data_IF_585070596992
#
_entry.id   IF_585070596992
#
_cell.length_a   1.000
_cell.length_b   1.000
_cell.length_c   1.000
_cell.angle_alpha   90.00
_cell.angle_beta   90.00
_cell.angle_gamma   90.00
#
_symmetry.space_group_name_H-M   'P 1'
#
loop_
_entity.id
_entity.type
_entity.pdbx_description
1 polymer ?
#
# COMPACT_ATOMS: atom_id res chain seq x y z
N UNK A 1 5.90 3.24 -10.74
CA UNK A 1 6.80 2.78 -9.96
C UNK A 1 6.05 2.14 -8.51
N UNK A 2 7.14 1.17 -7.49
CA UNK A 2 6.04 1.02 -6.42
C UNK A 2 6.03 1.65 -5.12
N UNK A 3 5.15 2.42 -4.05
CA UNK A 3 4.96 3.58 -3.72
C UNK A 3 5.42 3.55 -2.22
N UNK A 4 6.15 2.32 -1.76
CA UNK A 4 7.21 2.32 -0.69
C UNK A 4 8.40 2.43 -1.41
N UNK A 5 8.96 1.84 -2.76
CA UNK A 5 10.25 2.11 -2.80
C UNK A 5 10.96 3.51 -3.62
N UNK A 6 9.55 4.65 -3.56
CA UNK A 6 9.75 5.65 -3.91
C UNK A 6 10.67 6.52 -3.05
N UNK A 7 10.72 6.46 -1.80
CA UNK A 7 11.15 7.18 -0.82
C UNK A 7 12.05 6.40 0.23
N UNK A 8 12.98 6.87 0.48
CA UNK A 8 14.16 5.53 1.56
C UNK A 8 13.43 6.20 3.00
N UNK A 9 12.49 6.61 3.17
CA UNK A 9 12.22 6.93 4.70
C UNK A 9 10.98 5.41 4.80
N UNK A 10 10.05 5.62 3.73
CA UNK A 10 8.77 4.85 3.27
C UNK A 10 9.63 3.46 3.47
N UNK A 11 10.38 3.11 2.84
CA UNK A 11 11.51 1.60 2.75
C UNK A 11 11.77 1.32 4.20
N UNK A 12 12.56 2.30 5.11
CA UNK A 12 12.92 2.53 6.27
C UNK A 12 11.70 1.94 6.91
N UNK A 13 10.94 2.77 7.07
CA UNK A 13 9.48 2.67 7.79
C UNK A 13 9.12 0.64 7.75
N UNK A 14 8.86 0.93 6.00
CA UNK A 14 8.70 -0.86 5.79
C UNK A 14 9.48 -1.97 6.43
N UNK A 15 10.65 -1.86 6.37
CA UNK A 15 11.86 -2.63 6.49
C UNK A 15 11.85 -2.72 8.53
N UNK A 16 11.50 -1.77 9.39
CA UNK A 16 11.10 -1.43 10.24
C UNK A 16 10.34 -2.51 10.81
N UNK A 17 9.01 -2.04 9.99
CA UNK A 17 8.20 -3.15 10.96
C UNK A 17 7.87 -4.85 10.04
N UNK A 18 8.72 -4.85 9.36
CA UNK A 18 9.24 -6.74 9.52
C UNK A 18 10.19 -6.97 10.22
N UNK A 19 11.01 -6.08 10.35
CA UNK A 19 11.56 -6.41 11.88
C UNK A 19 10.94 -6.67 13.10
N UNK A 20 10.11 -5.87 13.73
CA UNK A 20 9.51 -6.23 14.45
C UNK A 20 8.84 -7.86 14.48
N UNK A 21 7.69 -7.85 12.86
CA UNK A 21 7.48 -8.80 12.76
C UNK A 21 8.05 -9.71 13.08
N UNK A 22 9.58 -10.09 12.35
CA UNK A 22 10.75 -11.05 12.64
C UNK A 22 10.87 -11.30 14.24
N UNK A 23 11.12 -10.08 15.03
CA UNK A 23 11.72 -10.19 16.66
C UNK A 23 10.17 -10.95 17.36
N UNK A 24 8.82 -10.53 16.92
CA UNK A 24 7.82 -11.19 17.30
C UNK A 24 8.09 -12.60 17.15
N UNK A 25 7.86 -13.59 15.80
CA UNK A 25 7.96 -14.54 15.71
C UNK A 25 9.34 -15.31 16.06
N UNK A 26 10.49 -14.68 16.43
CA UNK A 26 11.75 -15.28 17.21
C UNK A 26 11.12 -15.26 18.66
N UNK A 27 10.49 -14.50 19.22
CA UNK A 27 9.73 -14.70 20.37
C UNK A 27 8.72 -16.07 20.34
N UNK A 28 7.84 -15.88 19.65
CA UNK A 28 6.97 -16.94 19.35
C UNK A 28 7.43 -18.38 19.40
N UNK A 29 8.51 -18.59 18.28
CA UNK A 29 9.75 -19.96 18.64
C UNK A 29 10.34 -19.88 20.24
N UNK A 30 10.86 -18.95 20.24
CA UNK A 30 11.92 -18.99 21.93
C UNK A 30 11.02 -19.23 23.14
N UNK A 31 9.61 -18.73 23.35
CA UNK A 31 9.00 -18.73 24.48
C UNK A 31 8.76 -20.23 24.83
N UNK A 32 8.14 -21.33 23.95
CA UNK A 32 7.93 -22.59 24.54
C UNK A 32 8.86 -23.28 25.29
N UNK A 33 10.55 -23.15 24.69
CA UNK A 33 11.75 -23.79 25.09
C UNK A 33 12.38 -24.48 23.88
N UNK A 34 11.29 -24.92 22.77
CA UNK A 34 12.09 -25.59 22.20
C UNK A 34 13.14 -25.44 21.11
N UNK A 35 13.19 -23.66 21.57
CA UNK A 35 14.69 -23.07 20.63
C UNK A 35 15.11 -21.55 21.37
N UNK A 36 16.45 -22.23 21.47
CA UNK A 36 17.18 -20.80 22.16
C UNK A 36 17.29 -19.58 21.23
N UNK A 37 17.50 -18.34 22.20
CA UNK A 37 16.88 -17.15 21.52
C UNK A 37 17.69 -16.94 20.43
N UNK A 38 19.04 -17.39 20.49
CA UNK A 38 19.79 -17.70 19.18
C UNK A 38 19.38 -18.47 18.07
N UNK A 39 18.31 -19.36 18.48
CA UNK A 39 18.42 -20.35 16.93
C UNK A 39 17.05 -19.70 16.35
N UNK A 40 16.07 -18.71 17.25
CA UNK A 40 14.85 -18.82 17.13
C UNK A 40 15.41 -17.14 15.64
N UNK A 41 16.02 -16.18 16.38
CA UNK A 41 16.31 -15.16 16.29
C UNK A 41 17.00 -14.93 15.01
N UNK A 42 17.90 -16.25 14.73
CA UNK A 42 19.00 -16.14 13.61
C UNK A 42 18.08 -17.14 12.53
N UNK A 43 16.88 -17.58 12.61
CA UNK A 43 16.09 -18.04 12.13
C UNK A 43 14.82 -17.23 11.45
N UNK A 44 14.11 -16.75 12.30
CA UNK A 44 12.96 -15.88 12.16
C UNK A 44 13.16 -14.63 11.61
N UNK A 45 14.34 -13.79 12.48
CA UNK A 45 14.26 -12.32 11.87
C UNK A 45 14.83 -12.56 10.30
N UNK A 46 15.62 -12.77 9.72
CA UNK A 46 16.23 -12.81 8.11
C UNK A 46 15.09 -13.20 7.27
N UNK A 47 14.69 -14.33 7.61
CA UNK A 47 13.63 -15.00 7.01
C UNK A 47 12.18 -14.62 6.89
N UNK A 48 11.63 -13.20 7.76
CA UNK A 48 10.53 -12.62 7.87
C UNK A 48 11.32 -11.43 6.88
N UNK A 49 12.29 -10.68 7.24
CA UNK A 49 12.82 -9.29 6.45
C UNK A 49 12.93 -9.98 4.88
N UNK A 50 13.59 -11.06 4.40
CA UNK A 50 13.31 -11.76 2.96
C UNK A 50 11.90 -12.01 2.71
N UNK A 51 10.54 -12.09 3.61
CA UNK A 51 9.49 -12.63 3.29
C UNK A 51 9.00 -10.53 2.85
N UNK A 52 9.26 -10.26 3.39
CA UNK A 52 8.84 -8.78 3.47
C UNK A 52 8.96 -8.51 2.30
N UNK A 53 10.12 -8.30 1.75
CA UNK A 53 10.75 -8.65 -0.27
C UNK A 53 10.22 -8.64 -0.92
N UNK A 54 9.55 -10.29 -0.66
CA UNK A 54 9.06 -10.72 -1.49
C UNK A 54 6.90 -10.70 -1.52
N UNK A 55 6.86 -10.26 -0.38
CA UNK A 55 5.63 -9.34 -0.12
C UNK A 55 5.22 -8.25 -1.16
N UNK A 56 6.74 -7.41 -1.06
CA UNK A 56 6.63 -6.35 -2.22
C UNK A 56 5.56 -6.65 -3.73
N UNK A 57 6.14 -7.58 -3.99
CA UNK A 57 5.49 -8.33 -5.37
C UNK A 57 3.98 -8.25 -5.48
N UNK A 58 3.26 -8.65 -4.40
CA UNK A 58 1.58 -8.24 -4.43
C UNK A 58 0.99 -7.27 -5.16
N UNK A 59 1.88 -6.10 -4.53
CA UNK A 59 1.28 -4.61 -5.29
C UNK A 59 0.76 -4.68 -6.36
N UNK A 60 1.98 -5.81 -7.31
CA UNK A 60 1.44 -6.21 -8.74
C UNK A 60 0.58 -6.58 -9.31
N UNK A 61 -0.03 -7.71 -8.04
CA UNK A 61 -1.27 -9.06 -8.32
C UNK A 61 -2.38 -7.67 -8.19
N UNK A 62 -2.38 -7.00 -6.72
CA UNK A 62 -3.34 -5.83 -6.64
C UNK A 62 -4.03 -4.73 -7.77
N UNK A 63 -2.84 -4.47 -8.51
CA UNK A 63 -2.75 -3.47 -9.43
C UNK A 63 -3.58 -4.11 -10.85
N UNK A 64 -3.27 -4.97 -10.76
CA UNK A 64 -3.74 -6.36 -12.49
C UNK A 64 -5.22 -6.39 -11.88
N UNK A 65 -5.90 -6.64 -10.52
CA UNK A 65 -7.28 -7.46 -10.18
C UNK A 65 -7.36 -6.18 -9.05
N UNK A 66 -7.70 -5.25 -9.45
CA UNK A 66 -8.69 -4.08 -8.59
C UNK A 66 -9.93 -4.23 -7.80
N UNK A 67 -9.97 -4.28 -6.58
CA UNK A 67 -11.52 -4.69 -6.06
C UNK A 67 -12.71 -3.93 -6.76
N UNK A 68 -12.84 -2.95 -6.98
CA UNK A 68 -13.57 -2.01 -7.72
C UNK A 68 -14.06 -2.38 -9.18
N UNK A 69 -13.45 -3.46 -9.61
CA UNK A 69 -13.45 -3.36 -11.62
C UNK A 69 -13.87 -5.11 -11.99
N UNK A 70 -13.04 -6.11 -10.25
CA UNK A 70 -13.35 -7.08 -10.61
C UNK A 70 -13.86 -8.22 -9.71
N UNK A 71 -14.46 -9.21 -10.40
CA UNK A 71 -15.58 -9.77 -9.29
C UNK A 71 -14.58 -10.36 -7.78
N UNK A 72 -15.26 -10.46 -7.22
CA UNK A 72 -14.30 -10.85 -5.77
C UNK A 72 -14.01 -12.14 -5.55
N UNK A 73 -15.09 -13.30 -6.31
CA UNK A 73 -14.59 -14.62 -6.12
C UNK A 73 -13.30 -14.26 -6.98
N UNK A 74 -12.77 -13.62 -8.31
CA UNK A 74 -11.69 -14.02 -9.06
C UNK A 74 -10.60 -13.41 -7.91
N UNK A 75 -11.14 -12.30 -7.35
CA UNK A 75 -9.64 -11.92 -6.64
C UNK A 75 -9.33 -12.08 -5.55
N UNK A 76 -10.17 -13.58 -5.06
CA UNK A 76 -10.13 -13.88 -3.68
C UNK A 76 -9.32 -15.63 -4.52
N UNK A 77 -9.74 -15.93 -5.25
CA UNK A 77 -8.69 -17.20 -5.92
C UNK A 77 -7.53 -16.16 -6.56
N UNK A 78 -7.03 -15.54 -7.02
CA UNK A 78 -5.77 -14.76 -7.20
C UNK A 78 -4.90 -14.75 -6.25
N UNK A 79 -5.49 -14.23 -5.20
CA UNK A 79 -4.91 -14.26 -4.03
C UNK A 79 -4.32 -15.11 -3.51
N UNK A 80 -5.20 -15.73 -3.13
CA UNK A 80 -5.02 -17.22 -2.45
C UNK A 80 -3.98 -17.94 -2.94
N UNK A 81 -3.90 -17.67 -4.76
CA UNK A 81 -3.10 -18.43 -5.21
C UNK A 81 -1.63 -17.63 -5.26
N UNK A 82 -1.56 -16.25 -5.50
CA UNK A 82 -0.35 -15.26 -5.24
C UNK A 82 0.38 -15.72 -3.49
N UNK A 83 -0.58 -16.20 -2.74
CA UNK A 83 -0.08 -16.12 -1.23
C UNK A 83 0.56 -17.55 -1.14
N UNK A 84 -0.27 -18.98 -1.93
CA UNK A 84 0.37 -20.11 -2.04
C UNK A 84 1.61 -20.43 -2.60
N UNK A 85 2.18 -19.83 -3.78
CA UNK A 85 3.17 -19.21 -4.39
C UNK A 85 4.18 -18.76 -3.80
N UNK A 86 3.64 -17.43 -2.88
CA UNK A 86 4.71 -16.46 -1.96
C UNK A 86 5.12 -17.60 -1.35
N UNK A 87 4.12 -18.11 -0.23
CA UNK A 87 4.52 -18.73 0.79
C UNK A 87 5.79 -20.21 0.28
N UNK A 88 5.08 -21.19 -0.52
CA UNK A 88 5.86 -21.70 -1.26
C UNK A 88 7.46 -21.22 -1.63
N UNK A 89 7.95 -20.61 -2.21
CA UNK A 89 9.25 -19.48 -2.08
C UNK A 89 10.14 -19.70 -0.60
N UNK A 90 8.87 -18.62 0.27
CA UNK A 90 9.47 -18.84 1.47
C UNK A 90 10.08 -19.86 2.20
N UNK A 91 9.17 -20.86 2.21
CA UNK A 91 9.07 -22.02 2.92
C UNK A 91 10.77 -23.07 2.05
N UNK A 92 10.98 -22.15 0.97
CA UNK A 92 11.85 -22.77 0.22
C UNK A 92 13.22 -22.43 0.68
N UNK A 93 13.26 -21.55 0.49
CA UNK A 93 14.44 -20.07 1.01
C UNK A 93 14.79 -20.76 2.53
N UNK A 94 13.48 -20.46 3.37
CA UNK A 94 13.77 -21.07 5.13
C UNK A 94 14.10 -22.57 5.16
N UNK A 95 13.99 -23.67 4.29
CA UNK A 95 14.49 -24.95 3.98
C UNK A 95 16.23 -24.71 3.60
N UNK A 96 16.39 -24.19 2.73
CA UNK A 96 17.85 -23.68 2.52
C UNK A 96 18.39 -23.14 3.82
N UNK A 97 17.84 -21.95 4.07
CA UNK A 97 18.95 -20.95 5.42
C UNK A 97 18.90 -22.15 6.75
N UNK A 98 17.78 -22.83 7.03
CA UNK A 98 18.27 -23.98 8.03
C UNK A 98 18.87 -25.24 7.77
N UNK A 99 19.37 -25.49 6.79
CA UNK A 99 20.83 -26.16 6.53
C UNK A 99 21.79 -25.78 6.87
N UNK A 100 21.98 -24.23 6.50
CA UNK A 100 23.23 -23.29 6.61
C UNK A 100 23.51 -23.36 7.97
N UNK A 101 22.11 -23.07 9.13
CA UNK A 101 22.84 -22.28 10.07
C UNK A 101 23.03 -23.73 11.10
N UNK A 102 22.33 -24.89 10.53
CA UNK A 102 22.82 -26.24 10.97
C UNK A 102 24.12 -26.14 10.79
N UNK A 103 24.58 -26.01 9.48
CA UNK A 103 25.67 -26.64 9.49
C UNK A 103 27.22 -25.53 10.10
N UNK A 104 26.72 -24.15 9.76
CA UNK A 104 27.61 -22.84 10.37
C UNK A 104 27.67 -23.21 11.91
N UNK A 105 26.74 -22.91 12.74
CA UNK A 105 26.00 -22.79 14.03
C UNK A 105 26.54 -24.12 14.49
N UNK A 106 26.34 -25.55 13.99
CA UNK A 106 25.85 -26.63 14.62
C UNK A 106 25.40 -26.85 15.81
N UNK A 107 23.91 -26.50 15.15
CA UNK A 107 22.75 -26.52 15.87
C UNK A 107 22.77 -28.00 16.07
N UNK A 108 22.17 -28.41 16.85
CA UNK A 108 21.73 -30.53 17.26
C UNK A 108 20.25 -30.20 16.62
N UNK A 109 19.84 -31.19 15.87
CA UNK A 109 18.18 -31.39 15.80
C UNK A 109 17.68 -30.47 15.32
N UNK A 110 18.30 -29.24 15.01
CA UNK A 110 17.48 -28.35 14.63
C UNK A 110 16.54 -27.91 13.62
N UNK A 111 17.20 -28.27 12.04
CA UNK A 111 16.01 -28.99 10.94
C UNK A 111 14.85 -29.76 11.63
N UNK A 112 14.71 -31.07 12.40
CA UNK A 112 13.92 -31.72 12.81
C UNK A 112 12.97 -30.40 13.60
N UNK A 113 13.44 -29.72 14.52
CA UNK A 113 12.28 -29.36 15.33
C UNK A 113 11.94 -28.04 14.50
N UNK A 114 12.83 -27.51 13.60
CA UNK A 114 11.93 -26.36 12.31
C UNK A 114 10.88 -27.51 11.88
N UNK A 115 10.46 -28.29 11.13
CA UNK A 115 9.94 -29.26 10.45
C UNK A 115 8.39 -29.24 11.63
N UNK A 116 8.67 -29.10 12.79
CA UNK A 116 7.71 -29.61 13.66
C UNK A 116 6.71 -27.83 13.83
N UNK A 117 7.58 -27.24 13.38
CA UNK A 117 6.82 -25.61 14.04
C UNK A 117 6.04 -25.49 12.40
N UNK A 118 6.43 -26.13 11.35
CA UNK A 118 6.12 -26.14 9.63
C UNK A 118 4.60 -24.91 9.59
N UNK A 119 3.63 -25.70 10.17
CA UNK A 119 2.24 -25.53 10.40
C UNK A 119 2.17 -24.34 10.68
N UNK A 120 3.04 -24.06 11.70
CA UNK A 120 2.81 -22.37 12.52
C UNK A 120 3.18 -21.49 11.65
N UNK A 121 4.59 -21.53 10.73
CA UNK A 121 4.92 -20.99 10.07
C UNK A 121 4.28 -20.52 8.64
N UNK A 122 3.75 -22.21 8.52
CA UNK A 122 3.08 -21.50 6.66
C UNK A 122 1.51 -20.57 7.40
N UNK A 123 1.31 -20.75 8.40
CA UNK A 123 0.00 -19.82 8.95
C UNK A 123 0.22 -18.41 8.64
N UNK A 124 1.64 -18.31 9.66
CA UNK A 124 2.08 -17.01 10.06
C UNK A 124 2.10 -16.18 8.63
N UNK A 125 2.71 -17.36 7.52
CA UNK A 125 2.95 -16.30 6.27
C UNK A 125 1.78 -16.11 5.69
N UNK A 126 0.52 -16.82 5.75
CA UNK A 126 -0.57 -16.38 4.85
C UNK A 126 -0.97 -15.09 5.73
N UNK A 127 -0.78 -15.52 6.96
CA UNK A 127 -1.72 -14.02 7.37
C UNK A 127 -0.89 -12.59 7.15
N UNK A 128 0.05 -13.10 7.13
CA UNK A 128 1.36 -11.50 6.61
C UNK A 128 1.54 -11.48 4.95
N UNK A 129 1.15 -12.24 4.58
CA UNK A 129 0.84 -12.17 2.77
C UNK A 129 -0.26 -11.26 2.68
N UNK A 130 -1.68 -11.68 3.85
CA UNK A 130 -2.99 -11.35 3.04
C UNK A 130 -3.05 -9.70 3.86
N UNK A 131 -2.45 -9.33 4.99
CA UNK A 131 -1.92 -8.21 6.07
C UNK A 131 -1.37 -7.24 4.69
N UNK A 132 -0.27 -7.52 4.27
CA UNK A 132 0.35 -6.48 3.15
C UNK A 132 -0.79 -6.36 1.45
N UNK A 133 -1.23 -7.84 1.37
CA UNK A 133 -2.03 -7.43 0.15
C UNK A 133 -3.32 -6.75 0.30
N UNK A 134 -3.65 -6.23 1.90
CA UNK A 134 -5.04 -5.18 2.32
C UNK A 134 -4.04 -4.04 2.40
N UNK A 135 -3.06 -4.12 2.96
CA UNK A 135 -2.56 -2.62 2.78
C UNK A 135 -2.23 -2.05 1.42
N UNK A 136 -1.63 -3.14 0.43
CA UNK A 136 -1.58 -2.71 -0.98
C UNK A 136 -2.73 -1.91 -1.48
N UNK A 137 -3.78 -3.08 -1.19
CA UNK A 137 -5.19 -2.64 -1.67
C UNK A 137 -5.65 -1.58 -1.38
N UNK A 138 -5.47 -0.98 0.11
CA UNK A 138 -5.49 0.09 0.95
C UNK A 138 -5.18 1.77 0.33
N UNK A 139 -3.69 1.58 -0.03
CA UNK A 139 -2.99 2.66 -0.76
C UNK A 139 -3.53 2.67 -1.94
N UNK A 140 -4.07 2.05 -3.33
CA UNK A 140 -4.22 2.06 -3.94
C UNK A 140 -5.64 2.55 -4.30
N UNK A 141 -6.52 1.75 -3.78
CA UNK A 141 -7.98 2.37 -3.49
C UNK A 141 -7.62 4.30 -2.54
N UNK A 142 -6.80 4.81 -1.75
CA UNK A 142 -6.89 5.43 -1.45
C UNK A 142 -6.32 6.89 -2.91
N UNK A 143 -5.28 6.13 -3.10
CA UNK A 143 -5.05 7.05 -4.43
C UNK A 143 -5.60 7.29 -5.44
N UNK A 144 -6.82 6.10 -5.80
CA UNK A 144 -7.67 6.42 -6.96
C UNK A 144 -8.77 7.68 -5.90
N UNK A 145 -8.90 7.65 -5.12
CA UNK A 145 -10.14 8.32 -4.32
C UNK A 145 -9.64 10.15 -4.24
N UNK A 146 -8.58 10.05 -4.01
CA UNK A 146 -7.84 11.31 -4.02
C UNK A 146 -7.89 12.06 -5.34
N UNK A 147 -7.60 10.98 -6.66
CA UNK A 147 -7.10 11.81 -7.51
C UNK A 147 -8.66 11.50 -8.45
N UNK A 148 -9.76 11.23 -8.05
CA UNK A 148 -11.43 11.32 -8.33
C UNK A 148 -11.52 12.82 -7.73
N UNK A 149 -11.80 13.20 -6.42
CA UNK A 149 -11.76 14.02 -5.65
C UNK A 149 -11.17 15.28 -6.60
N UNK A 150 -9.87 14.91 -6.62
CA UNK A 150 -8.79 16.26 -7.81
C UNK A 150 -9.67 16.89 -8.99
N UNK A 151 -10.51 15.71 -9.79
CA UNK A 151 -11.11 15.60 -10.77
C UNK A 151 -12.35 16.99 -10.18
N UNK A 152 -13.30 16.20 -9.60
CA UNK A 152 -13.90 16.69 -9.43
C UNK A 152 -14.00 18.33 -8.92
N UNK A 153 -12.95 18.42 -8.28
CA UNK A 153 -12.88 20.22 -7.86
C UNK A 153 -12.32 20.71 -9.18
N UNK A 154 -11.62 20.29 -9.48
CA UNK A 154 -11.15 20.81 -11.26
C UNK A 154 -12.08 20.99 -12.13
N UNK A 155 -13.16 20.19 -12.33
CA UNK A 155 -14.42 20.07 -12.96
C UNK A 155 -15.37 21.47 -12.50
N UNK A 156 -15.76 21.52 -11.15
CA UNK A 156 -16.49 22.59 -10.29
C UNK A 156 -15.86 24.09 -11.00
N UNK A 157 -14.41 23.84 -10.88
CA UNK A 157 -13.65 25.08 -11.12
C UNK A 157 -14.14 25.46 -12.90
N UNK A 158 -13.92 25.14 -13.44
CA UNK A 158 -14.12 25.02 -15.08
C UNK A 158 -15.32 25.54 -15.31
N UNK A 159 -16.30 25.02 -14.75
CA UNK A 159 -17.71 25.29 -14.67
C UNK A 159 -18.20 26.57 -13.92
N UNK A 160 -17.64 26.91 -12.80
CA UNK A 160 -17.63 28.12 -12.59
C UNK A 160 -16.89 29.15 -13.27
N UNK A 161 -15.85 29.03 -13.90
CA UNK A 161 -15.31 30.19 -15.03
C UNK A 161 -16.07 30.38 -15.90
N UNK A 162 -16.60 29.31 -16.44
CA UNK A 162 -17.36 29.28 -17.47
C UNK A 162 -19.05 30.35 -17.36
N UNK A 163 -19.55 29.72 -16.48
CA UNK A 163 -20.45 30.68 -16.13
C UNK A 163 -19.86 32.64 -15.67
N UNK A 164 -18.96 32.42 -15.08
CA UNK A 164 -18.53 33.81 -14.91
C UNK A 164 -18.36 34.49 -16.14
N UNK A 165 -17.55 33.68 -17.31
CA UNK A 165 -17.40 34.33 -18.64
C UNK A 165 -18.74 34.40 -18.94
N UNK A 166 -19.83 33.58 -19.33
CA UNK A 166 -21.26 33.62 -19.50
C UNK A 166 -21.38 35.14 -19.22
N UNK A 167 -21.92 35.45 -18.16
CA UNK A 167 -22.11 36.52 -17.49
C UNK A 167 -21.87 37.84 -17.25
N UNK A 168 -19.90 37.51 -17.47
CA UNK A 168 -19.39 39.01 -18.38
C UNK A 168 -20.04 39.10 -19.64
N UNK A 169 -20.18 38.31 -20.38
CA UNK A 169 -20.63 38.49 -21.77
C UNK A 169 -21.89 38.71 -21.91
N UNK A 170 -22.70 38.78 -20.85
CA UNK A 170 -23.74 39.36 -21.13
C UNK A 170 -24.13 40.76 -20.43
N UNK A 171 -23.15 41.22 -19.51
CA UNK A 171 -23.28 42.68 -19.18
C UNK A 171 -22.51 43.15 -20.53
N UNK A 172 -23.44 44.12 -21.01
CA UNK A 172 -23.73 45.00 -22.31
C UNK A 172 -22.88 45.75 -22.15
N UNK A 173 -21.72 46.52 -22.51
CA UNK A 173 -20.95 48.00 -22.51
C UNK A 173 -21.87 49.07 -22.85
N UNK A 174 -22.65 49.06 -23.67
CA UNK A 174 -23.52 50.14 -24.27
C UNK A 174 -24.75 50.27 -22.92
N UNK A 175 -24.78 49.35 -22.24
CA UNK A 175 -26.25 49.42 -20.72
C UNK A 175 -25.15 51.06 -19.87
N UNK A 176 -23.72 50.09 -19.65
CA UNK A 176 -23.37 50.89 -19.16
C UNK A 176 -22.63 52.14 -19.45
N UNK A 177 -22.40 52.70 -20.76
CA UNK A 177 -22.31 53.64 -21.12
C UNK A 177 -23.22 54.46 -21.66
N UNK A 178 -24.49 54.01 -21.46
CA UNK A 178 -25.71 54.54 -21.64
C UNK A 178 -25.95 55.39 -20.15
N UNK A 179 -26.17 54.24 -19.25
CA UNK A 179 -26.39 54.34 -18.00
C UNK A 179 -25.37 55.68 -17.29
N UNK A 180 -23.83 55.74 -17.77
CA UNK A 180 -22.91 56.99 -17.60
C UNK A 180 -23.79 58.23 -18.17
N UNK A 181 -23.78 58.11 -19.45
CA UNK A 181 -24.21 59.39 -20.22
C UNK A 181 -25.56 60.08 -19.59
N UNK A 182 -26.40 58.88 -19.35
CA UNK A 182 -27.65 59.82 -19.06
C UNK A 182 -27.32 60.58 -17.29
N UNK A 183 -26.55 59.70 -16.47
CA UNK A 183 -26.49 60.64 -15.15
C UNK A 183 -25.52 61.61 -15.81
N UNK A 184 -24.37 61.89 -16.45
CA UNK A 184 -23.54 63.06 -16.53
C UNK A 184 -23.92 64.13 -17.08
N UNK A 185 -25.69 63.42 -18.33
CA UNK A 185 -26.49 64.57 -18.25
C UNK A 185 -27.76 65.50 -17.23
N UNK A 186 -27.92 64.30 -16.32
CA UNK A 186 -28.41 64.72 -15.55
C UNK A 186 -27.68 65.84 -14.33
N UNK A 187 -26.29 65.41 -13.81
CA UNK A 187 -25.51 66.24 -13.10
C UNK A 187 -25.03 67.37 -13.70
N UNK A 188 -25.09 67.88 -15.09
CA UNK A 188 -24.75 68.80 -15.61
C UNK A 188 -26.08 69.71 -15.91
N UNK A 189 -27.15 69.26 -15.74
CA UNK A 189 -28.40 70.04 -15.52
C UNK A 189 -29.02 70.24 -14.27
N UNK A 190 -28.40 70.14 -13.24
CA UNK A 190 -28.43 71.39 -11.91
C UNK A 190 -27.43 72.53 -11.83
N UNK A 191 -28.00 73.74 -12.28
CA UNK A 191 -27.01 74.77 -11.95
C UNK A 191 -27.04 75.00 -10.33
#
# INVERSE_FOLDING_TARGET
>A
MHPILSNRERVAVYLIGWLIFGVMLAAVLALPRDFSWLEAGTLAVPLTLVYGLICLSSWYVCRVYPLQKSPVAQVLAIQSLAAIITILVWVLIGSGWVVVLERALAFTAFRARVLTKAPLMIGVGFILYSLTAAVHYLIITFEASKESERRELQSRIFAQEAELKALRAQINPHFLFNSLNSISALATHNP
#
